data_IF_959600755953
#
_entry.id   IF_959600755953
#
_cell.length_a   1.000
_cell.length_b   1.000
_cell.length_c   1.000
_cell.angle_alpha   90.00
_cell.angle_beta   90.00
_cell.angle_gamma   90.00
#
_symmetry.space_group_name_H-M   'P 1'
#
loop_
_entity.id
_entity.type
_entity.pdbx_description
1 polymer ?
#
# COMPACT_ATOMS: atom_id res chain seq x y z
N UNK A 1 -46.39 4.71 -67.86
CA UNK A 1 -45.42 4.81 -66.12
C UNK A 1 -45.74 5.45 -64.76
N UNK A 2 -47.20 4.45 -64.39
CA UNK A 2 -47.95 5.04 -63.25
C UNK A 2 -47.26 3.92 -61.88
N UNK A 3 -46.86 2.40 -62.48
CA UNK A 3 -46.65 1.45 -61.18
C UNK A 3 -45.28 1.50 -60.56
N UNK A 4 -44.40 2.04 -60.90
CA UNK A 4 -42.70 2.18 -60.52
C UNK A 4 -42.86 2.63 -58.49
N UNK A 5 -43.67 3.73 -59.03
CA UNK A 5 -43.34 4.21 -57.81
C UNK A 5 -43.90 4.00 -56.08
N UNK A 6 -45.20 2.56 -56.17
CA UNK A 6 -46.02 1.74 -55.44
C UNK A 6 -44.96 0.78 -54.80
N UNK A 7 -43.88 0.21 -55.10
CA UNK A 7 -42.67 -0.73 -54.23
C UNK A 7 -41.73 -0.29 -53.94
N UNK A 8 -41.55 0.68 -53.20
CA UNK A 8 -40.40 1.43 -52.38
C UNK A 8 -40.97 1.76 -51.24
N UNK A 9 -42.18 1.98 -51.00
CA UNK A 9 -42.55 2.05 -49.60
C UNK A 9 -42.79 1.21 -48.32
N UNK A 10 -42.60 -0.06 -48.81
CA UNK A 10 -43.11 -1.29 -47.73
C UNK A 10 -41.48 -2.32 -47.30
N UNK A 11 -40.51 -1.69 -47.18
CA UNK A 11 -39.32 -2.17 -47.00
C UNK A 11 -38.38 -1.76 -45.67
N UNK A 12 -39.34 -0.72 -44.41
CA UNK A 12 -38.48 0.01 -43.68
C UNK A 12 -39.72 -0.01 -42.16
N UNK A 13 -39.64 -1.05 -41.34
CA UNK A 13 -39.95 -1.43 -40.32
C UNK A 13 -39.38 -2.26 -39.55
N UNK A 14 -37.92 -3.13 -39.98
CA UNK A 14 -37.89 -4.24 -39.77
C UNK A 14 -36.69 -3.51 -38.62
N UNK A 15 -35.72 -2.82 -38.32
CA UNK A 15 -34.45 -2.34 -37.81
C UNK A 15 -34.36 -1.89 -36.64
N UNK A 16 -35.59 -1.47 -35.91
CA UNK A 16 -35.69 -1.25 -34.42
C UNK A 16 -36.74 -1.99 -33.16
N UNK A 17 -35.82 -3.13 -33.42
CA UNK A 17 -36.80 -4.11 -32.55
C UNK A 17 -34.53 -4.74 -32.40
N UNK A 18 -34.19 -4.38 -31.82
CA UNK A 18 -32.77 -4.71 -31.29
C UNK A 18 -32.40 -3.78 -30.06
N UNK A 19 -32.63 -3.06 -28.79
CA UNK A 19 -32.88 -2.65 -27.26
C UNK A 19 -33.15 -2.92 -26.42
N UNK A 20 -33.96 -4.60 -26.52
CA UNK A 20 -34.56 -4.86 -25.27
C UNK A 20 -34.18 -6.35 -24.82
N UNK A 21 -32.90 -6.09 -24.44
CA UNK A 21 -32.05 -7.60 -23.37
C UNK A 21 -32.90 -7.19 -22.45
N UNK A 22 -32.99 -8.54 -21.95
CA UNK A 22 -34.72 -8.88 -21.22
C UNK A 22 -34.45 -8.39 -19.48
N UNK A 23 -35.07 -7.61 -18.44
CA UNK A 23 -34.99 -7.46 -17.38
C UNK A 23 -34.61 -8.74 -16.66
N UNK A 24 -34.65 -9.51 -16.48
CA UNK A 24 -35.10 -11.37 -16.35
C UNK A 24 -34.00 -10.96 -15.33
N UNK A 25 -32.63 -10.71 -16.08
CA UNK A 25 -31.00 -10.87 -15.26
C UNK A 25 -30.57 -9.80 -13.78
N UNK A 26 -31.11 -8.51 -14.12
CA UNK A 26 -31.63 -8.05 -12.80
C UNK A 26 -31.10 -8.29 -11.75
N UNK A 27 -32.51 -9.01 -10.92
CA UNK A 27 -32.28 -9.72 -9.97
C UNK A 27 -31.00 -10.66 -9.24
N UNK A 28 -30.58 -11.69 -10.66
CA UNK A 28 -29.98 -12.18 -10.58
C UNK A 28 -28.67 -11.66 -9.99
N UNK A 29 -28.39 -10.43 -10.82
CA UNK A 29 -27.34 -9.35 -10.74
C UNK A 29 -26.97 -9.11 -9.55
N UNK A 30 -28.17 -8.44 -8.73
CA UNK A 30 -28.36 -7.64 -7.56
C UNK A 30 -27.67 -8.43 -6.35
N UNK A 31 -28.36 -9.88 -6.32
CA UNK A 31 -27.95 -11.03 -5.96
C UNK A 31 -26.75 -11.19 -6.11
N UNK A 32 -25.95 -11.40 -6.70
CA UNK A 32 -24.56 -11.78 -7.13
C UNK A 32 -23.83 -10.38 -6.48
N UNK A 33 -24.01 -9.26 -6.90
CA UNK A 33 -23.25 -7.97 -6.21
C UNK A 33 -23.60 -8.05 -4.44
N UNK A 34 -24.64 -8.99 -4.10
CA UNK A 34 -24.94 -8.46 -2.56
C UNK A 34 -24.09 -9.75 -1.95
N UNK A 35 -23.95 -10.68 -2.53
CA UNK A 35 -23.18 -12.45 -1.98
C UNK A 35 -21.69 -11.30 -2.10
N UNK A 36 -20.89 -10.50 -3.17
CA UNK A 36 -19.60 -10.21 -3.25
C UNK A 36 -19.50 -9.07 -2.50
N UNK A 37 -20.43 -8.29 -1.80
CA UNK A 37 -20.33 -7.35 -0.94
C UNK A 37 -19.99 -8.20 0.28
N UNK A 38 -21.11 -8.88 0.91
CA UNK A 38 -20.81 -9.67 2.09
C UNK A 38 -19.53 -10.69 1.75
N UNK A 39 -19.09 -10.98 1.04
CA UNK A 39 -17.49 -11.75 0.73
C UNK A 39 -16.62 -10.75 1.09
N UNK A 40 -17.12 -9.02 0.81
CA UNK A 40 -15.84 -7.76 0.84
C UNK A 40 -15.76 -7.88 2.10
N UNK A 41 -16.98 -7.90 2.67
CA UNK A 41 -17.24 -6.88 4.05
C UNK A 41 -16.46 -8.47 4.99
N UNK A 42 -16.81 -9.53 4.69
CA UNK A 42 -16.22 -11.12 5.76
C UNK A 42 -14.65 -10.83 5.12
N UNK A 43 -14.09 -10.13 4.52
CA UNK A 43 -12.56 -10.07 3.75
C UNK A 43 -12.06 -9.60 5.13
N UNK A 44 -10.59 -10.76 5.46
CA UNK A 44 -9.53 -9.81 6.60
C UNK A 44 -9.45 -8.61 6.43
N UNK A 45 -9.20 -7.59 6.91
CA UNK A 45 -8.25 -6.20 6.68
C UNK A 45 -7.48 -6.11 8.28
N UNK A 46 -6.27 -6.05 7.84
CA UNK A 46 -5.31 -5.65 8.70
C UNK A 46 -5.38 -3.84 9.73
N UNK A 47 -5.72 -4.32 10.41
CA UNK A 47 -5.65 -2.84 11.53
C UNK A 47 -4.48 -1.91 11.54
N UNK A 48 -4.46 -1.03 11.87
CA UNK A 48 -3.59 -0.17 11.97
C UNK A 48 -2.21 -0.57 12.93
N UNK A 49 -3.15 -0.79 13.60
CA UNK A 49 -2.03 -1.39 14.98
C UNK A 49 -0.81 -3.03 14.22
N UNK A 50 -1.36 -3.28 13.77
CA UNK A 50 -0.67 -4.08 12.50
C UNK A 50 0.46 -3.99 11.50
N UNK A 51 -0.07 -3.20 10.75
CA UNK A 51 0.60 -2.25 10.19
C UNK A 51 1.87 -1.50 10.57
N UNK A 52 1.60 -0.77 11.81
CA UNK A 52 2.42 -0.52 12.83
C UNK A 52 3.76 -1.62 12.79
N UNK A 53 3.35 -2.51 13.83
CA UNK A 53 3.99 -3.68 14.15
C UNK A 53 4.95 -4.19 12.55
N UNK A 54 4.43 -4.64 11.86
CA UNK A 54 5.40 -4.64 10.61
C UNK A 54 5.86 -3.81 10.28
N UNK A 55 5.85 -2.37 10.57
CA UNK A 55 7.07 -1.23 10.29
C UNK A 55 8.00 -1.09 11.35
N UNK A 56 7.99 -1.65 12.56
CA UNK A 56 8.86 -1.96 13.28
C UNK A 56 9.56 -2.94 12.85
N UNK A 57 9.22 -3.89 12.39
CA UNK A 57 10.15 -5.29 12.08
C UNK A 57 11.24 -4.53 11.25
N UNK A 58 10.29 -3.93 9.98
CA UNK A 58 11.29 -3.11 9.04
C UNK A 58 12.14 -2.28 9.16
N UNK A 59 11.98 -1.48 10.39
CA UNK A 59 12.83 -0.38 10.86
C UNK A 59 13.64 -1.02 11.56
N UNK A 60 13.78 -2.39 12.49
CA UNK A 60 14.70 -2.96 12.89
C UNK A 60 15.74 -3.60 11.73
N UNK A 61 15.36 -4.29 11.16
CA UNK A 61 15.82 -5.00 9.51
C UNK A 61 16.76 -3.79 9.34
N UNK A 62 15.78 -2.62 8.81
CA UNK A 62 16.72 -1.73 7.77
C UNK A 62 18.16 -1.43 8.74
N UNK A 63 17.73 -0.89 9.78
CA UNK A 63 19.37 -0.57 10.66
C UNK A 63 19.99 -1.56 10.02
N UNK A 64 20.01 -2.67 10.36
CA UNK A 64 21.46 -3.25 10.69
C UNK A 64 21.26 -3.92 9.14
N UNK A 65 20.97 -4.00 8.15
CA UNK A 65 21.09 -3.93 6.48
C UNK A 65 21.74 -3.01 6.59
N UNK A 66 21.62 -1.60 6.11
CA UNK A 66 22.61 -0.85 6.49
C UNK A 66 24.12 -0.47 6.92
N UNK A 67 23.70 -0.91 8.25
CA UNK A 67 24.98 -0.87 9.50
C UNK A 67 25.96 -1.94 8.81
N UNK A 68 25.39 -2.72 8.18
CA UNK A 68 26.63 -3.80 7.91
C UNK A 68 26.74 -3.62 6.20
N UNK A 69 26.33 -2.47 5.44
CA UNK A 69 26.42 -2.36 4.31
C UNK A 69 25.61 -3.38 2.82
N UNK A 70 24.64 -4.03 3.46
CA UNK A 70 23.72 -4.92 2.66
C UNK A 70 22.39 -3.68 2.10
N UNK A 71 22.95 -3.13 1.23
CA UNK A 71 22.25 -2.32 0.56
C UNK A 71 20.82 -2.59 -0.27
N UNK A 72 21.28 -3.74 -0.91
CA UNK A 72 19.67 -4.57 -1.52
C UNK A 72 18.89 -5.07 -0.41
N UNK A 73 19.34 -6.00 0.78
CA UNK A 73 18.24 -5.63 1.68
C UNK A 73 17.73 -4.36 2.37
N UNK A 74 18.48 -3.40 2.58
CA UNK A 74 18.29 -1.65 3.09
C UNK A 74 17.02 -1.37 2.36
N UNK A 75 17.31 -1.43 0.67
CA UNK A 75 16.28 -0.73 -0.12
C UNK A 75 14.94 -1.88 0.05
N UNK A 76 15.48 -3.37 0.07
CA UNK A 76 14.09 -3.88 0.31
C UNK A 76 13.47 -3.63 1.65
N UNK A 77 14.15 -3.59 2.81
CA UNK A 77 13.39 -3.00 4.09
C UNK A 77 12.37 -1.52 3.72
N UNK A 78 12.97 -0.39 3.37
CA UNK A 78 12.42 0.64 3.02
C UNK A 78 11.36 0.60 2.09
N UNK A 79 11.33 -0.22 0.95
CA UNK A 79 10.47 -0.90 -0.11
C UNK A 79 8.78 -1.46 0.95
N UNK A 80 9.33 -2.25 2.23
CA UNK A 80 8.05 -2.74 2.92
C UNK A 80 7.52 -1.88 4.07
N UNK A 81 8.27 -0.69 4.15
CA UNK A 81 7.82 -0.25 5.04
C UNK A 81 6.82 0.76 4.17
N UNK A 82 7.47 1.42 3.26
CA UNK A 82 6.16 2.69 2.04
C UNK A 82 5.21 1.31 1.55
N UNK A 83 5.23 0.49 1.34
CA UNK A 83 4.07 -0.55 1.34
C UNK A 83 3.00 -0.86 2.34
N UNK A 84 3.67 -0.99 3.59
CA UNK A 84 3.04 -0.84 5.09
C UNK A 84 2.29 0.37 4.95
N UNK A 85 2.89 2.02 4.72
CA UNK A 85 2.05 3.20 4.20
C UNK A 85 1.24 3.46 3.74
N UNK A 86 1.17 2.26 2.79
CA UNK A 86 0.21 2.39 1.19
C UNK A 86 -0.86 1.64 1.78
N UNK A 87 -0.28 0.74 2.56
CA UNK A 87 -1.39 -0.46 3.12
C UNK A 87 -2.24 0.35 4.29
N UNK A 88 -2.33 1.53 5.06
CA UNK A 88 -2.75 1.77 5.60
C UNK A 88 -3.57 2.94 5.38
N UNK A 89 -3.03 3.79 4.68
CA UNK A 89 -3.91 4.54 3.51
C UNK A 89 -4.98 4.20 2.71
N UNK A 90 -4.43 2.74 2.26
CA UNK A 90 -6.00 2.25 1.78
C UNK A 90 -7.12 1.30 2.48
N UNK A 91 -6.80 0.90 4.01
CA UNK A 91 -7.69 0.01 4.88
C UNK A 91 -7.75 1.05 6.00
N UNK A 92 -6.85 2.05 6.42
CA UNK A 92 -7.05 2.41 7.78
C UNK A 92 -7.76 4.06 7.68
N UNK A 93 -8.59 3.89 6.80
CA UNK A 93 -9.00 5.42 6.44
C UNK A 93 -9.99 6.09 7.44
N UNK A 94 -10.16 5.39 8.13
CA UNK A 94 -11.52 5.80 9.35
C UNK A 94 -10.77 6.05 10.40
N UNK A 95 -8.98 5.92 10.28
CA UNK A 95 -8.35 6.27 11.47
C UNK A 95 -7.86 7.68 11.62
N UNK A 96 -7.96 8.23 12.75
CA UNK A 96 -7.22 10.34 13.08
C UNK A 96 -6.12 10.44 12.34
N UNK A 97 -5.18 9.17 13.00
CA UNK A 97 -3.86 9.17 12.34
C UNK A 97 -3.15 9.01 11.24
N UNK A 98 -4.36 8.72 10.26
CA UNK A 98 -4.10 8.95 8.92
C UNK A 98 -3.52 10.45 8.18
N UNK A 99 -4.15 11.67 8.87
CA UNK A 99 -3.41 12.87 8.90
C UNK A 99 -2.04 13.38 8.71
N UNK A 100 -1.04 12.11 9.59
CA UNK A 100 -0.56 12.54 9.97
C UNK A 100 1.13 11.62 9.40
N UNK A 101 0.67 10.66 8.66
CA UNK A 101 1.57 9.88 7.69
C UNK A 101 2.44 10.62 6.31
N UNK A 102 2.29 11.77 6.11
CA UNK A 102 2.68 12.42 4.95
C UNK A 102 3.80 12.62 5.63
N UNK A 103 4.35 12.94 6.68
CA UNK A 103 5.47 13.09 7.85
C UNK A 103 7.02 12.32 7.47
N UNK A 104 6.29 11.27 7.07
CA UNK A 104 7.14 9.99 6.80
C UNK A 104 7.85 9.70 5.66
N UNK A 105 7.35 10.32 4.92
CA UNK A 105 7.85 10.40 3.06
C UNK A 105 9.28 10.73 3.21
N UNK A 106 9.58 12.12 3.46
CA UNK A 106 10.90 12.75 3.41
C UNK A 106 11.46 11.77 4.08
N UNK A 107 12.32 11.63 5.45
CA UNK A 107 12.58 10.70 5.92
C UNK A 107 13.18 9.41 5.36
N UNK A 108 11.92 8.61 4.32
CA UNK A 108 12.27 7.47 3.52
C UNK A 108 12.39 7.88 2.17
N UNK A 109 12.31 8.57 1.78
CA UNK A 109 12.83 9.18 0.14
C UNK A 109 14.75 9.72 0.62
N UNK A 110 14.99 10.41 2.13
CA UNK A 110 16.48 10.38 2.05
C UNK A 110 17.40 9.00 2.14
N UNK A 111 16.42 8.49 2.75
CA UNK A 111 17.41 6.63 3.26
C UNK A 111 17.15 6.33 1.37
N UNK A 112 16.34 6.15 0.48
CA UNK A 112 16.12 5.85 -0.58
C UNK A 112 17.80 6.11 -1.18
N UNK A 113 17.75 7.59 -1.22
CA UNK A 113 19.05 8.19 -1.85
C UNK A 113 20.26 7.86 -1.70
N UNK A 114 20.57 7.73 -0.05
CA UNK A 114 21.39 6.62 0.93
C UNK A 114 21.78 5.65 0.96
N UNK A 115 21.07 4.87 0.66
CA UNK A 115 20.99 3.54 -0.10
C UNK A 115 21.63 3.32 -1.74
N UNK A 116 21.20 3.71 -2.34
CA UNK A 116 21.23 3.95 -3.84
C UNK A 116 22.80 4.41 -4.29
N UNK A 117 23.07 5.43 -3.50
CA UNK A 117 24.45 6.04 -2.97
C UNK A 117 25.67 5.46 -2.30
N UNK A 118 24.67 3.98 -1.89
CA UNK A 118 25.70 3.14 -0.48
C UNK A 118 26.70 4.25 0.37
N UNK A 119 25.81 5.51 0.81
CA UNK A 119 26.43 6.30 1.55
C UNK A 119 26.02 5.99 3.55
N UNK A 120 27.11 5.37 3.71
CA UNK A 120 26.51 4.57 5.35
C UNK A 120 26.62 5.69 6.18
N UNK A 121 27.31 6.69 5.87
CA UNK A 121 27.53 7.82 6.93
C UNK A 121 25.75 8.60 7.12
N UNK A 122 25.57 9.11 5.65
CA UNK A 122 24.65 9.71 5.82
C UNK A 122 23.16 8.91 5.93
N UNK A 123 23.42 7.64 5.80
CA UNK A 123 22.49 6.72 5.93
C UNK A 123 21.91 6.58 7.69
N UNK A 124 23.04 6.61 8.51
CA UNK A 124 23.16 6.71 10.03
C UNK A 124 22.26 8.47 10.36
N UNK A 125 22.62 9.29 9.51
CA UNK A 125 21.94 10.59 9.89
C UNK A 125 20.19 10.06 9.74
N UNK A 126 20.29 9.89 8.41
CA UNK A 126 18.75 10.06 8.10
C UNK A 126 17.82 8.64 8.66
N UNK A 127 18.58 7.48 9.44
CA UNK A 127 17.73 6.49 9.86
C UNK A 127 17.68 7.18 11.27
N UNK A 128 18.43 7.84 11.97
CA UNK A 128 17.74 8.83 12.96
C UNK A 128 16.69 9.77 13.32
N UNK A 129 16.60 10.94 11.56
CA UNK A 129 16.04 11.10 11.27
C UNK A 129 14.41 10.35 10.88
N UNK A 130 14.47 9.30 10.48
CA UNK A 130 13.01 8.85 10.33
C UNK A 130 12.50 8.01 11.66
N UNK A 131 13.55 7.71 12.72
CA UNK A 131 13.35 7.28 13.97
C UNK A 131 12.63 8.52 15.12
N UNK A 132 12.97 9.48 14.89
CA UNK A 132 12.38 10.83 15.34
C UNK A 132 11.33 10.89 14.66
N UNK A 133 10.82 11.03 13.25
CA UNK A 133 10.13 11.37 12.53
C UNK A 133 8.41 10.02 13.42
N UNK A 134 8.95 8.93 13.08
CA UNK A 134 8.35 8.03 13.88
C UNK A 134 7.44 8.40 15.68
N UNK A 135 8.74 8.82 16.10
CA UNK A 135 8.11 9.14 17.83
C UNK A 135 7.20 10.32 17.94
N UNK A 136 7.68 11.45 16.51
CA UNK A 136 6.78 12.93 16.37
C UNK A 136 5.41 12.05 16.30
N UNK A 137 5.40 11.57 15.21
CA UNK A 137 4.09 11.11 14.68
C UNK A 137 3.61 10.29 15.53
N UNK A 138 3.81 9.63 16.58
CA UNK A 138 3.01 9.07 17.78
C UNK A 138 2.90 10.28 18.80
N UNK A 139 3.37 11.23 19.28
CA UNK A 139 3.69 12.35 19.95
C UNK A 139 1.73 12.90 19.26
N UNK A 140 1.90 13.33 18.54
CA UNK A 140 0.97 14.22 17.83
C UNK A 140 -0.13 13.49 17.97
N UNK A 141 -0.54 12.41 17.51
CA UNK A 141 -1.37 11.35 17.17
C UNK A 141 -1.85 10.70 19.04
N UNK A 142 -1.35 11.20 20.11
CA UNK A 142 -2.15 10.60 21.04
C UNK A 142 -1.22 9.42 21.61
N UNK A 143 -0.21 8.80 20.49
CA UNK A 143 0.61 7.44 21.11
C UNK A 143 1.93 7.82 22.05
N UNK A 144 2.03 8.74 22.49
CA UNK A 144 3.66 9.27 22.71
C UNK A 144 3.98 8.04 23.90
N UNK A 145 3.27 7.24 24.47
CA UNK A 145 3.51 5.77 25.16
C UNK A 145 4.81 5.40 24.19
N UNK A 146 4.28 5.41 23.09
CA UNK A 146 5.03 4.14 21.97
C UNK A 146 6.25 4.73 21.53
N UNK A 147 7.19 4.44 22.25
CA UNK A 147 8.65 5.43 21.92
C UNK A 147 9.75 4.36 21.26
N UNK A 148 9.79 4.69 19.86
CA UNK A 148 10.83 3.89 19.24
C UNK A 148 12.51 4.63 19.71
N UNK A 149 13.02 3.31 19.35
CA UNK A 149 14.64 3.62 19.55
C UNK A 149 15.38 2.90 18.50
N UNK A 150 16.83 3.46 18.21
CA UNK A 150 17.60 2.72 17.45
C UNK A 150 17.57 1.51 17.99
N UNK A 151 17.84 0.54 16.83
CA UNK A 151 17.94 -1.28 16.94
C UNK A 151 19.17 -1.09 17.78
N UNK A 152 19.24 -2.21 18.89
CA UNK A 152 20.45 -2.71 19.34
C UNK A 152 21.31 -4.00 19.31
N UNK A 153 20.31 -4.57 19.06
CA UNK A 153 20.26 -6.20 18.30
C UNK A 153 19.43 -6.59 17.46
N UNK A 154 20.02 -7.35 16.35
CA UNK A 154 19.25 -7.55 15.26
C UNK A 154 17.80 -8.51 15.74
N UNK A 155 16.64 -8.29 15.18
CA UNK A 155 15.50 -8.82 15.19
C UNK A 155 14.78 -9.96 15.32
N UNK A 156 16.29 -10.79 14.70
CA UNK A 156 15.91 -12.52 14.41
C UNK A 156 16.75 -13.04 14.31
N UNK A 157 17.45 -13.87 14.56
CA UNK A 157 18.26 -14.98 15.20
C UNK A 157 18.61 -15.59 14.07
N UNK A 158 18.32 -15.90 12.97
CA UNK A 158 18.09 -16.65 11.97
C UNK A 158 18.27 -16.04 10.71
N UNK A 159 18.36 -14.59 11.39
CA UNK A 159 18.69 -13.47 9.61
C UNK A 159 19.93 -12.87 9.63
N UNK A 160 20.33 -13.56 8.30
CA UNK A 160 22.02 -12.29 8.71
C UNK A 160 21.79 -11.48 7.84
N UNK A 161 22.65 -9.97 8.09
CA UNK A 161 22.67 -8.78 7.54
C UNK A 161 24.04 -8.77 6.71
N UNK A 162 24.18 -9.36 6.64
CA UNK A 162 25.85 -9.06 6.13
C UNK A 162 25.60 -9.15 4.60
N UNK A 163 25.83 -8.56 3.61
CA UNK A 163 26.64 -8.58 2.16
C UNK A 163 26.64 -10.16 1.73
N UNK A 164 26.13 -10.68 0.76
CA UNK A 164 26.38 -12.06 -0.10
C UNK A 164 27.65 -12.00 -0.17
N UNK A 165 28.66 -13.25 0.14
CA UNK A 165 30.25 -12.70 -0.37
C UNK A 165 30.94 -12.14 1.03
N UNK A 166 30.50 -12.00 2.30
CA UNK A 166 31.51 -11.09 3.45
C UNK A 166 31.13 -11.82 4.85
N UNK A 167 30.33 -12.95 4.55
CA UNK A 167 29.98 -13.97 5.59
C UNK A 167 31.42 -14.56 6.08
#
# INVERSE_FOLDING_TARGET
MKYIFILLLAATPVLLSSCGQPAADAPAMLARLDSLQKRLDMAYRPGLGEFMSGIQVHHEKLWFAGKFGNWDLAGFEVGEIQESITGIQNYCQDRPEIKYLPMIHAPLDSLDKDISRKNSKQFTADFQLLTNTCNNCHQVSKHAFNVIGIPQTPPFSNQVFQPIGKQ
#
